data_IF_838401385511
#
_entry.id   IF_838401385511
#
_cell.length_a   1.000
_cell.length_b   1.000
_cell.length_c   1.000
_cell.angle_alpha   90.00
_cell.angle_beta   90.00
_cell.angle_gamma   90.00
#
_symmetry.space_group_name_H-M   'P 1'
#
loop_
_entity.id
_entity.type
_entity.pdbx_description
1 polymer ?
#
# COMPACT_ATOMS: atom_id res chain seq x y z
N UNK A 1 -14.46 28.67 39.15
CA UNK A 1 -14.85 27.88 40.21
C UNK A 1 -15.48 26.41 39.81
N UNK A 2 -14.27 25.99 40.11
CA UNK A 2 -14.24 24.05 40.01
C UNK A 2 -15.23 23.37 40.35
N UNK A 3 -15.69 22.42 39.65
CA UNK A 3 -16.61 21.30 40.03
C UNK A 3 -15.18 19.72 39.19
N UNK A 4 -14.94 19.10 40.44
CA UNK A 4 -14.44 17.90 40.21
C UNK A 4 -15.66 16.97 40.63
N UNK A 5 -15.73 16.18 39.84
CA UNK A 5 -16.50 15.18 39.75
C UNK A 5 -15.64 13.83 39.98
N UNK A 6 -16.27 12.83 40.87
CA UNK A 6 -15.01 11.66 41.35
C UNK A 6 -15.38 10.24 40.66
N UNK A 7 -14.12 9.61 40.31
CA UNK A 7 -14.24 8.05 40.15
C UNK A 7 -15.12 7.59 41.34
N UNK A 8 -15.89 6.52 40.79
CA UNK A 8 -16.40 5.39 41.37
C UNK A 8 -15.45 4.12 39.98
N UNK A 9 -15.00 3.24 41.02
CA UNK A 9 -14.14 1.99 40.35
C UNK A 9 -15.26 0.61 40.52
N UNK A 10 -16.06 0.14 39.25
CA UNK A 10 -17.13 -0.96 39.31
C UNK A 10 -15.66 -2.30 38.84
N UNK A 11 -15.49 -3.14 40.51
CA UNK A 11 -14.37 -4.42 40.28
C UNK A 11 -16.68 -5.27 39.64
N UNK A 12 -15.33 -5.68 38.23
CA UNK A 12 -16.02 -7.24 37.58
C UNK A 12 -15.50 -8.13 37.43
N UNK A 13 -15.27 -8.98 38.08
CA UNK A 13 -14.36 -9.99 37.25
C UNK A 13 -15.60 -10.76 36.54
N UNK A 14 -15.01 -11.60 35.66
CA UNK A 14 -15.76 -12.54 35.03
C UNK A 14 -15.02 -13.74 33.97
N UNK A 15 -14.30 -14.83 34.56
CA UNK A 15 -13.80 -15.63 34.47
C UNK A 15 -14.24 -15.86 32.60
N UNK A 16 -13.54 -15.77 31.68
CA UNK A 16 -13.44 -16.33 30.42
C UNK A 16 -12.94 -17.92 29.99
N UNK A 17 -13.42 -18.84 30.10
CA UNK A 17 -12.98 -20.21 30.03
C UNK A 17 -13.15 -20.37 28.37
N UNK A 18 -12.05 -20.78 27.44
CA UNK A 18 -12.17 -21.16 25.99
C UNK A 18 -12.52 -22.76 25.87
N UNK A 19 -13.29 -22.70 25.26
CA UNK A 19 -13.49 -24.56 25.12
C UNK A 19 -14.27 -24.42 23.97
N UNK A 20 -14.48 -24.35 22.54
CA UNK A 20 -14.81 -25.47 21.24
C UNK A 20 -14.33 -24.70 20.03
N UNK A 21 -13.82 -25.51 19.81
CA UNK A 21 -13.43 -26.23 18.18
C UNK A 21 -14.42 -26.43 17.45
N UNK A 22 -13.97 -25.24 16.39
CA UNK A 22 -14.75 -25.30 15.07
C UNK A 22 -13.83 -25.64 14.11
N UNK A 23 -14.42 -27.39 13.91
CA UNK A 23 -13.45 -27.91 12.46
C UNK A 23 -14.14 -27.02 11.33
N UNK A 24 -13.91 -26.26 10.31
CA UNK A 24 -13.70 -26.19 8.97
C UNK A 24 -14.24 -27.91 7.82
N UNK A 25 -14.92 -28.33 7.64
CA UNK A 25 -15.02 -29.40 6.67
C UNK A 25 -14.64 -29.11 5.26
N UNK A 26 -13.92 -29.14 4.69
CA UNK A 26 -13.68 -28.70 3.45
C UNK A 26 -14.18 -30.34 2.37
N UNK A 27 -15.36 -29.79 1.32
CA UNK A 27 -15.50 -31.27 0.25
C UNK A 27 -14.42 -30.88 -0.52
N UNK A 28 -14.51 -32.23 -1.29
CA UNK A 28 -13.01 -32.30 -2.43
C UNK A 28 -13.51 -32.08 -3.65
N UNK A 29 -12.75 -32.00 -4.48
CA UNK A 29 -12.73 -32.89 -5.87
C UNK A 29 -13.64 -32.66 -7.13
N UNK A 30 -13.20 -32.03 -8.40
CA UNK A 30 -14.14 -32.50 -9.52
C UNK A 30 -13.49 -31.63 -10.23
N UNK A 31 -12.75 -31.67 -11.66
CA UNK A 31 -12.32 -32.45 -12.42
C UNK A 31 -11.58 -32.07 -13.35
N UNK A 32 -10.35 -32.58 -14.33
CA UNK A 32 -9.63 -31.86 -15.60
C UNK A 32 -10.87 -32.64 -16.36
N UNK A 33 -10.97 -31.66 -17.89
CA UNK A 33 -10.92 -32.15 -19.19
C UNK A 33 -9.83 -30.95 -20.07
N UNK A 34 -8.88 -31.76 -20.07
CA UNK A 34 -8.01 -31.19 -22.02
C UNK A 34 -8.86 -31.92 -22.80
N UNK A 35 -8.80 -31.11 -23.30
CA UNK A 35 -9.07 -31.57 -25.38
C UNK A 35 -9.98 -30.38 -26.29
N UNK A 36 -9.71 -29.73 -27.53
CA UNK A 36 -8.37 -29.84 -28.28
C UNK A 36 -8.96 -28.81 -29.65
N UNK A 37 -8.47 -28.43 -29.91
CA UNK A 37 -8.88 -27.62 -31.34
C UNK A 37 -7.26 -26.94 -32.24
N UNK A 38 -6.30 -28.01 -32.39
CA UNK A 38 -5.60 -27.24 -33.74
C UNK A 38 -6.50 -26.68 -34.78
N UNK A 39 -5.93 -25.78 -35.57
CA UNK A 39 -5.92 -25.10 -36.79
C UNK A 39 -6.20 -24.08 -37.21
N UNK A 40 -5.08 -23.45 -37.60
CA UNK A 40 -4.99 -22.58 -38.72
C UNK A 40 -4.04 -21.33 -39.25
N UNK A 41 -2.84 -22.23 -39.83
CA UNK A 41 -2.05 -21.15 -40.87
C UNK A 41 -2.07 -21.62 -41.91
N UNK A 42 -1.97 -20.18 -43.02
CA UNK A 42 -2.49 -20.41 -44.33
C UNK A 42 -0.78 -20.30 -44.81
N UNK A 43 -0.29 -21.13 -45.56
CA UNK A 43 0.64 -21.32 -46.22
C UNK A 43 1.04 -20.42 -47.63
N UNK A 44 2.08 -19.69 -47.97
CA UNK A 44 2.67 -19.11 -49.40
C UNK A 44 2.36 -17.89 -49.30
N UNK A 45 3.73 -16.86 -49.88
CA UNK A 45 4.40 -17.22 -50.72
C UNK A 45 5.54 -16.27 -51.08
N UNK A 46 6.80 -16.38 -51.44
CA UNK A 46 7.47 -15.50 -51.91
C UNK A 46 7.40 -14.85 -53.45
N UNK A 47 7.67 -13.99 -53.81
CA UNK A 47 8.72 -13.29 -54.77
C UNK A 47 9.64 -12.85 -54.45
N UNK A 48 10.83 -12.87 -55.18
CA UNK A 48 12.26 -12.69 -56.04
C UNK A 48 12.31 -11.06 -55.47
N UNK A 49 13.76 -11.05 -54.81
CA UNK A 49 14.91 -9.83 -55.61
C UNK A 49 14.84 -9.00 -56.07
N UNK A 50 14.85 -7.80 -55.59
CA UNK A 50 15.62 -6.73 -55.96
C UNK A 50 16.62 -5.61 -55.46
N UNK A 51 17.78 -6.26 -56.29
CA UNK A 51 18.95 -5.35 -55.82
C UNK A 51 19.07 -4.40 -55.45
N UNK A 52 18.98 -3.51 -54.51
CA UNK A 52 19.43 -1.79 -54.78
C UNK A 52 20.65 -2.23 -53.81
N UNK A 53 21.73 -1.36 -54.79
CA UNK A 53 23.03 -0.36 -54.17
C UNK A 53 23.21 -0.35 -53.43
N UNK A 54 23.87 -1.02 -52.30
CA UNK A 54 24.61 -0.01 -50.92
C UNK A 54 25.40 1.18 -51.45
N UNK A 55 25.66 2.47 -51.39
CA UNK A 55 26.54 3.00 -51.46
C UNK A 55 27.45 2.92 -49.95
N UNK A 56 28.89 2.42 -50.47
CA UNK A 56 29.76 2.52 -49.09
C UNK A 56 30.04 4.13 -48.53
N UNK A 57 30.97 3.36 -47.70
CA UNK A 57 31.19 4.81 -46.83
C UNK A 57 30.07 5.46 -45.62
N UNK A 58 29.85 5.06 -44.65
CA UNK A 58 30.11 5.91 -43.04
C UNK A 58 30.65 4.99 -41.54
N UNK A 59 31.78 4.92 -42.11
CA UNK A 59 32.66 4.69 -41.02
C UNK A 59 32.12 5.24 -39.66
N UNK A 60 31.00 4.93 -39.00
CA UNK A 60 30.90 5.89 -37.65
C UNK A 60 31.57 4.51 -36.65
N UNK A 61 32.70 5.12 -36.16
CA UNK A 61 33.36 4.58 -35.01
C UNK A 61 32.54 4.26 -33.49
N UNK A 62 31.83 2.99 -33.61
CA UNK A 62 30.55 2.71 -32.39
C UNK A 62 31.59 2.79 -31.08
N UNK A 63 31.61 3.63 -30.28
CA UNK A 63 32.31 3.72 -29.47
C UNK A 63 31.69 3.05 -27.91
N UNK A 64 32.51 2.21 -27.94
CA UNK A 64 32.02 0.87 -26.99
C UNK A 64 31.77 1.49 -25.85
N UNK A 65 32.34 2.53 -25.38
CA UNK A 65 31.75 3.07 -23.77
C UNK A 65 30.26 3.75 -23.42
N UNK A 66 29.06 3.14 -24.49
CA UNK A 66 27.88 3.71 -24.30
C UNK A 66 27.48 3.37 -23.10
N UNK A 67 27.91 3.23 -21.81
CA UNK A 67 26.89 2.73 -20.92
C UNK A 67 25.57 2.92 -20.93
N UNK A 68 25.04 1.96 -21.37
CA UNK A 68 23.61 1.87 -21.33
C UNK A 68 23.22 2.18 -19.76
N UNK A 69 22.89 3.25 -19.01
CA UNK A 69 22.43 3.26 -17.83
C UNK A 69 20.50 2.53 -18.17
N UNK A 70 20.82 1.68 -18.07
CA UNK A 70 19.20 0.78 -17.38
C UNK A 70 18.51 2.10 -16.61
N UNK A 71 17.64 2.91 -17.49
CA UNK A 71 16.59 3.87 -17.09
C UNK A 71 15.07 3.32 -16.23
N UNK A 72 15.45 2.66 -15.08
CA UNK A 72 14.58 2.13 -14.46
C UNK A 72 13.21 3.36 -14.42
N UNK A 73 12.13 2.72 -15.28
CA UNK A 73 11.10 3.94 -14.90
C UNK A 73 10.90 4.62 -13.46
N UNK A 74 11.06 5.84 -13.31
CA UNK A 74 10.95 6.04 -11.99
C UNK A 74 9.89 6.13 -11.33
N UNK A 75 8.89 5.05 -10.69
CA UNK A 75 7.52 5.58 -10.26
C UNK A 75 7.20 6.78 -9.48
N UNK A 76 6.40 7.28 -9.83
CA UNK A 76 5.65 8.46 -9.62
C UNK A 76 3.91 8.25 -8.54
N UNK A 77 4.05 8.45 -7.78
CA UNK A 77 2.56 8.08 -6.83
C UNK A 77 1.73 9.23 -7.14
N UNK A 78 1.19 8.88 -8.07
CA UNK A 78 -0.08 10.07 -8.04
C UNK A 78 -1.30 9.85 -6.45
N UNK A 79 -1.80 11.93 -6.93
CA UNK A 79 -2.52 11.97 -5.36
C UNK A 79 -3.61 11.88 -5.53
N UNK A 80 -4.14 10.81 -4.84
CA UNK A 80 -5.90 10.74 -4.53
C UNK A 80 -6.32 11.95 -4.62
N UNK A 81 -7.25 12.10 -5.57
CA UNK A 81 -8.44 13.63 -5.84
C UNK A 81 -9.99 13.30 -4.92
N UNK A 82 -10.19 13.78 -3.54
CA UNK A 82 -11.50 13.64 -2.92
C UNK A 82 -11.21 12.33 -1.52
N UNK A 83 -11.87 12.24 -1.13
CA UNK A 83 -12.27 11.38 -0.06
C UNK A 83 -12.28 10.23 -0.69
N UNK A 84 -10.95 8.98 -0.20
CA UNK A 84 -11.19 8.04 -0.38
C UNK A 84 -12.04 7.03 -0.20
N UNK A 85 -12.61 6.21 -0.81
CA UNK A 85 -13.46 5.36 -0.90
C UNK A 85 -13.29 4.53 0.53
N UNK A 86 -14.34 3.76 1.71
CA UNK A 86 -13.61 3.11 2.87
C UNK A 86 -14.17 1.71 2.65
N UNK A 87 -15.04 1.64 1.50
CA UNK A 87 -15.45 0.14 1.35
C UNK A 87 -14.12 -0.94 1.54
N UNK A 88 -14.45 -2.35 2.01
CA UNK A 88 -13.42 -2.66 2.18
C UNK A 88 -13.70 -4.31 1.08
N UNK A 89 -12.48 -4.15 -0.25
CA UNK A 89 -12.59 -4.68 -1.62
C UNK A 89 -11.68 -5.54 -1.66
N UNK A 90 -11.40 -7.17 -1.78
CA UNK A 90 -10.79 -8.14 -1.63
C UNK A 90 -10.04 -8.25 -3.00
N UNK A 91 -11.09 -8.13 -3.76
CA UNK A 91 -10.60 -8.39 -5.48
C UNK A 91 -10.69 -9.31 -5.78
N UNK A 92 -9.76 -9.72 -7.04
CA UNK A 92 -9.54 -10.93 -7.61
C UNK A 92 -8.39 -11.51 -6.74
N UNK A 93 -7.53 -10.39 -6.21
CA UNK A 93 -6.01 -11.03 -5.53
C UNK A 93 -6.21 -11.79 -3.72
N UNK A 94 -7.53 -11.29 -3.85
CA UNK A 94 -7.78 -11.38 -2.07
C UNK A 94 -7.32 -10.96 -1.30
N UNK A 95 -6.97 -9.94 -1.28
CA UNK A 95 -6.41 -8.69 -1.16
C UNK A 95 -6.70 -8.56 0.88
N UNK A 96 -6.26 -8.88 1.69
CA UNK A 96 -6.12 -9.19 3.24
C UNK A 96 -5.44 -8.15 3.45
N UNK A 97 -6.07 -7.56 4.93
CA UNK A 97 -4.94 -6.83 5.56
C UNK A 97 -5.18 -6.88 7.48
N UNK A 98 -3.89 -7.58 8.24
CA UNK A 98 -3.78 -8.00 9.59
C UNK A 98 -3.10 -7.37 9.76
N UNK A 99 -3.44 -6.85 11.27
CA UNK A 99 -2.62 -6.46 12.62
C UNK A 99 -2.65 -7.62 13.57
N UNK A 100 -0.95 -8.01 13.27
CA UNK A 100 -0.89 -8.97 14.78
C UNK A 100 -0.70 -8.88 15.76
N UNK A 101 -1.91 -9.26 16.51
CA UNK A 101 -1.94 -8.53 18.11
C UNK A 101 -1.22 -9.39 19.32
N UNK A 102 -0.33 -10.40 18.57
CA UNK A 102 0.40 -11.41 19.76
C UNK A 102 1.89 -10.75 19.43
N UNK A 103 2.22 -9.57 18.22
CA UNK A 103 3.73 -8.78 18.07
C UNK A 103 3.50 -8.06 19.22
N UNK A 104 3.05 -7.73 20.23
CA UNK A 104 3.17 -6.63 20.99
C UNK A 104 4.15 -6.96 22.45
N UNK A 105 5.36 -7.67 21.90
CA UNK A 105 6.34 -7.89 22.82
C UNK A 105 6.65 -6.10 22.92
N UNK A 106 7.12 -5.44 24.37
CA UNK A 106 6.94 -4.83 24.50
C UNK A 106 5.66 -3.39 24.67
N UNK A 107 4.44 -4.06 24.71
CA UNK A 107 3.28 -3.31 24.68
C UNK A 107 3.18 -1.52 24.07
N UNK A 108 3.91 -1.79 22.49
CA UNK A 108 4.15 -0.56 22.14
C UNK A 108 2.96 0.20 21.62
N UNK A 109 1.92 -1.04 21.36
CA UNK A 109 0.45 -0.69 20.82
C UNK A 109 -0.49 -1.95 21.14
N UNK A 110 -1.67 -2.00 21.29
CA UNK A 110 -2.65 -2.56 21.38
C UNK A 110 -3.65 -2.63 20.43
N UNK A 111 -4.19 -3.70 19.53
CA UNK A 111 -5.38 -4.02 18.64
C UNK A 111 -5.81 -4.65 19.44
N UNK A 112 -6.90 -4.42 19.21
CA UNK A 112 -8.85 -5.01 19.57
C UNK A 112 -9.35 -5.62 18.00
N UNK A 113 -9.12 -6.73 17.53
CA UNK A 113 -9.97 -7.13 16.27
C UNK A 113 -11.83 -7.25 16.69
N UNK A 114 -12.00 -7.13 18.11
CA UNK A 114 -13.33 -7.33 18.10
C UNK A 114 -13.96 -5.87 17.24
N UNK A 115 -13.07 -4.71 17.87
CA UNK A 115 -13.44 -3.39 18.16
C UNK A 115 -12.37 -2.94 16.19
N UNK A 116 -12.05 -3.78 16.21
CA UNK A 116 -11.19 -3.41 14.34
C UNK A 116 -10.80 -2.13 14.83
N UNK A 117 -10.17 -1.88 15.99
CA UNK A 117 -9.11 -0.54 16.79
C UNK A 117 -7.83 -0.81 16.73
N UNK A 118 -6.85 -0.13 16.48
CA UNK A 118 -5.47 0.04 17.06
C UNK A 118 -5.37 1.16 18.34
N UNK A 119 -4.97 1.37 19.19
CA UNK A 119 -4.20 2.04 20.17
C UNK A 119 -2.49 2.11 20.33
N UNK A 120 -2.33 3.31 19.90
CA UNK A 120 -0.48 3.18 20.00
C UNK A 120 -0.32 4.72 20.51
N UNK A 121 0.78 4.47 20.78
CA UNK A 121 1.44 6.13 21.47
C UNK A 121 1.97 6.51 20.09
N UNK A 122 1.98 8.32 20.77
CA UNK A 122 2.50 8.96 19.31
C UNK A 122 3.99 8.25 19.08
N UNK A 123 4.84 8.62 17.95
CA UNK A 123 5.95 8.51 17.73
C UNK A 123 5.96 6.25 17.83
N UNK A 124 5.50 5.71 18.02
CA UNK A 124 5.72 4.64 17.91
C UNK A 124 4.96 3.62 16.82
N UNK A 125 6.13 2.36 16.34
CA UNK A 125 5.85 1.62 15.18
C UNK A 125 5.11 0.52 15.23
N UNK A 126 4.09 0.26 14.98
CA UNK A 126 3.32 -0.81 14.53
C UNK A 126 3.87 -1.42 13.52
N UNK A 127 3.14 -2.95 13.12
CA UNK A 127 3.33 -3.49 12.39
C UNK A 127 1.56 -4.17 11.87
N UNK A 128 1.93 -3.97 10.05
CA UNK A 128 0.92 -4.20 9.39
C UNK A 128 0.96 -5.49 8.45
N UNK A 129 0.42 -6.41 8.76
CA UNK A 129 0.57 -7.48 7.45
C UNK A 129 -0.10 -7.23 6.22
N UNK A 130 0.34 -7.76 5.72
CA UNK A 130 -0.72 -7.63 3.75
C UNK A 130 -0.32 -8.88 3.45
N UNK A 131 -1.63 -9.62 2.82
CA UNK A 131 -1.43 -10.97 2.01
C UNK A 131 -2.39 -10.39 1.24
N UNK A 132 -1.77 -11.83 -0.07
CA UNK A 132 -2.67 -11.22 -1.39
C UNK A 132 -2.38 -12.66 -1.77
N UNK A 133 -2.67 -13.23 -3.10
CA UNK A 133 -2.79 -14.43 -3.89
C UNK A 133 -1.36 -14.25 -4.46
N UNK A 134 -0.31 -14.28 -4.39
CA UNK A 134 1.08 -14.08 -4.78
C UNK A 134 1.10 -14.52 -6.76
N UNK A 135 0.22 -15.98 -6.59
CA UNK A 135 0.22 -16.54 -7.86
C UNK A 135 -0.20 -16.13 -9.44
N UNK A 136 -1.25 -15.01 -8.94
CA UNK A 136 -2.14 -14.19 -9.40
C UNK A 136 -1.54 -12.57 -9.92
N UNK A 137 -0.28 -12.18 -8.69
CA UNK A 137 -0.30 -10.79 -8.78
C UNK A 137 0.62 -10.35 -9.65
N UNK A 138 0.15 -9.32 -10.40
CA UNK A 138 1.16 -8.70 -11.56
C UNK A 138 2.58 -8.07 -11.03
N UNK A 139 3.62 -7.96 -11.26
CA UNK A 139 4.48 -7.01 -10.87
C UNK A 139 5.16 -5.92 -11.41
N UNK A 140 5.31 -4.76 -11.14
CA UNK A 140 5.44 -4.08 -9.50
C UNK A 140 3.75 -4.25 -8.53
N UNK A 141 3.78 -4.35 -7.33
CA UNK A 141 2.91 -4.04 -6.88
C UNK A 141 2.96 -3.33 -5.59
N UNK A 142 1.83 -2.08 -5.05
CA UNK A 142 2.15 -1.29 -4.45
C UNK A 142 1.15 -0.78 -3.44
N UNK A 143 1.35 -0.89 -1.94
CA UNK A 143 0.24 -0.54 -1.47
C UNK A 143 0.58 0.53 -0.49
N UNK A 144 -0.92 1.53 -0.50
CA UNK A 144 -1.50 2.82 -0.44
C UNK A 144 -1.55 2.64 1.37
N UNK A 145 -1.43 3.76 2.49
CA UNK A 145 -2.15 4.12 3.45
C UNK A 145 -3.15 5.34 3.17
N UNK A 146 -3.91 5.67 3.61
CA UNK A 146 -4.52 7.16 3.85
C UNK A 146 -5.62 7.00 4.55
N UNK A 147 -5.40 8.12 5.40
CA UNK A 147 -6.02 8.56 7.07
C UNK A 147 -7.42 9.13 6.83
N UNK A 148 -8.36 8.28 7.21
CA UNK A 148 -9.88 9.79 6.89
C UNK A 148 -10.66 9.66 8.23
N UNK A 149 -11.03 10.73 8.87
CA UNK A 149 -12.46 10.69 9.96
C UNK A 149 -13.46 9.90 10.08
N UNK A 150 -13.44 8.68 10.78
CA UNK A 150 -14.30 8.03 11.18
C UNK A 150 -15.45 8.19 11.05
N UNK A 151 -15.88 9.73 11.14
CA UNK A 151 -17.35 10.66 11.19
C UNK A 151 -17.30 11.43 9.82
N UNK A 152 -18.26 10.74 8.98
CA UNK A 152 -18.40 10.81 8.21
C UNK A 152 -18.98 12.36 7.56
N UNK A 153 -19.54 13.16 8.59
CA UNK A 153 -19.63 13.94 8.16
C UNK A 153 -18.12 15.50 8.31
N UNK A 154 -17.23 14.53 8.50
CA UNK A 154 -15.85 14.97 8.20
C UNK A 154 -14.80 14.38 7.50
N UNK A 155 -15.28 13.31 6.82
CA UNK A 155 -15.15 12.25 5.62
C UNK A 155 -14.31 13.48 4.36
N UNK A 156 -14.47 14.36 4.19
CA UNK A 156 -14.31 15.17 2.93
C UNK A 156 -12.78 16.06 3.39
N UNK A 157 -13.02 15.99 4.80
CA UNK A 157 -11.39 17.33 5.72
C UNK A 157 -10.42 15.64 5.74
N UNK A 158 -9.35 16.57 5.04
CA UNK A 158 -8.14 15.61 4.68
C UNK A 158 -7.57 15.90 6.12
N UNK A 159 -7.10 14.65 6.85
CA UNK A 159 -6.54 14.21 8.08
C UNK A 159 -5.19 14.79 7.93
N UNK A 160 -4.75 15.84 8.99
CA UNK A 160 -2.91 16.20 8.91
C UNK A 160 -2.50 16.37 10.59
N UNK A 161 -1.72 16.85 10.74
CA UNK A 161 -0.16 17.27 11.54
C UNK A 161 -1.02 18.26 12.34
N UNK A 162 -1.26 18.50 13.22
CA UNK A 162 -1.56 19.93 13.68
C UNK A 162 -0.40 21.05 13.60
N UNK A 163 -0.61 22.42 13.99
CA UNK A 163 0.06 23.78 13.65
C UNK A 163 1.59 23.81 14.35
N UNK A 164 1.32 22.98 15.44
CA UNK A 164 2.52 22.77 16.84
C UNK A 164 3.38 22.01 16.54
N UNK A 165 3.05 20.39 16.02
CA UNK A 165 3.65 19.49 14.83
C UNK A 165 4.79 19.92 13.98
N UNK A 166 3.51 20.92 13.13
CA UNK A 166 3.72 20.68 11.65
C UNK A 166 5.57 21.91 11.53
N UNK A 167 5.66 22.75 12.63
CA UNK A 167 6.37 23.93 12.91
C UNK A 167 7.58 23.08 13.82
N UNK A 168 7.85 21.84 14.68
CA UNK A 168 8.71 21.87 15.19
C UNK A 168 9.82 22.03 14.75
N UNK A 169 11.10 22.20 14.84
CA UNK A 169 12.65 22.60 14.04
C UNK A 169 13.40 21.17 13.92
N UNK A 170 12.96 19.93 13.76
CA UNK A 170 13.05 18.80 13.25
C UNK A 170 12.68 18.45 12.13
N UNK A 171 11.53 19.15 11.64
CA UNK A 171 10.76 19.08 10.23
C UNK A 171 11.56 20.35 9.44
N UNK A 172 12.62 21.35 9.72
CA UNK A 172 13.50 22.18 9.08
C UNK A 172 13.87 21.52 8.04
N UNK A 173 13.81 22.14 6.35
CA UNK A 173 14.71 21.34 5.31
C UNK A 173 13.64 19.79 4.44
N UNK A 174 12.24 19.61 5.38
CA UNK A 174 11.69 18.38 4.79
C UNK A 174 10.48 18.58 4.22
N UNK A 175 9.58 18.09 3.36
CA UNK A 175 8.79 18.86 2.09
C UNK A 175 7.24 18.52 3.36
N UNK A 176 6.63 19.50 2.71
CA UNK A 176 5.17 19.92 3.54
C UNK A 176 4.16 18.57 3.52
N UNK A 177 4.14 17.94 2.67
CA UNK A 177 3.37 16.75 2.05
C UNK A 177 3.76 15.36 2.82
N UNK A 178 5.00 15.57 3.41
CA UNK A 178 5.82 14.70 4.51
C UNK A 178 5.43 15.10 5.92
N UNK A 179 6.06 16.50 6.01
CA UNK A 179 5.47 16.84 7.02
C UNK A 179 4.25 17.02 7.70
N UNK A 180 3.29 17.08 6.65
CA UNK A 180 1.72 17.16 7.81
C UNK A 180 1.03 16.06 7.74
N UNK A 181 1.79 14.84 6.95
CA UNK A 181 1.18 13.49 6.81
C UNK A 181 1.09 13.07 8.43
N UNK A 182 0.36 12.30 8.74
CA UNK A 182 -0.32 12.08 10.21
C UNK A 182 0.42 10.66 10.36
N UNK A 183 0.54 9.79 9.16
CA UNK A 183 0.92 8.24 9.04
C UNK A 183 2.53 8.15 8.66
N UNK A 184 3.54 7.74 9.02
CA UNK A 184 4.88 7.80 8.51
C UNK A 184 5.34 6.26 8.31
N UNK A 185 5.89 5.52 7.84
CA UNK A 185 7.12 4.53 7.67
C UNK A 185 7.53 4.39 8.39
N UNK A 186 8.10 3.46 8.97
CA UNK A 186 9.01 3.19 9.84
C UNK A 186 10.39 3.19 8.83
N UNK A 187 10.37 3.15 8.33
CA UNK A 187 11.39 3.00 7.31
C UNK A 187 12.10 4.52 6.93
N UNK A 188 13.06 4.92 6.87
CA UNK A 188 13.72 6.23 6.52
C UNK A 188 12.96 7.08 5.24
N UNK A 189 12.95 8.19 5.23
CA UNK A 189 12.27 8.84 4.15
C UNK A 189 13.45 9.05 2.82
N UNK A 190 13.12 8.92 1.41
CA UNK A 190 13.26 8.52 0.67
C UNK A 190 14.43 7.28 -0.04
N UNK A 191 14.03 6.03 1.14
CA UNK A 191 14.57 4.93 0.76
C UNK A 191 13.99 3.85 -0.14
N UNK A 192 14.34 3.58 -0.85
CA UNK A 192 13.57 2.69 -1.59
C UNK A 192 12.53 1.83 -1.86
N UNK A 193 11.40 2.13 -2.52
CA UNK A 193 10.19 1.71 -1.97
C UNK A 193 8.79 2.23 -0.87
N UNK A 194 9.61 3.78 -0.67
CA UNK A 194 8.77 4.31 0.22
C UNK A 194 8.70 5.43 -0.77
N UNK A 195 7.59 5.69 -0.93
CA UNK A 195 6.74 6.92 -1.50
C UNK A 195 5.79 7.92 -0.60
N UNK A 196 5.95 8.93 -0.55
CA UNK A 196 5.11 9.97 0.10
C UNK A 196 4.17 10.50 -1.16
N UNK A 197 3.21 11.01 -1.22
CA UNK A 197 2.05 11.68 -1.84
C UNK A 197 1.50 12.37 -1.27
N UNK A 198 0.34 13.55 -2.27
CA UNK A 198 -0.58 14.45 -1.79
C UNK A 198 0.34 15.89 -1.91
N UNK A 199 -0.36 17.13 -2.19
CA UNK A 199 -0.45 18.38 -2.12
C UNK A 199 -0.59 18.83 -0.94
N UNK A 200 0.14 19.78 -0.18
CA UNK A 200 -0.33 20.03 1.49
C UNK A 200 -1.19 21.27 1.32
N UNK A 201 -0.99 22.03 -0.08
CA UNK A 201 -1.51 23.29 -0.38
C UNK A 201 -3.20 23.33 -0.97
N UNK A 202 -3.01 21.90 -1.59
CA UNK A 202 -4.50 21.47 -2.07
C UNK A 202 -5.41 20.69 -0.91
N UNK A 203 -6.41 21.49 -0.88
CA UNK A 203 -7.30 20.92 0.02
C UNK A 203 -7.77 19.19 -0.27
N UNK A 204 -8.11 19.54 -1.47
CA UNK A 204 -8.86 18.17 -1.98
C UNK A 204 -7.77 17.01 -2.65
N UNK A 205 -6.51 16.75 -1.94
CA UNK A 205 -5.48 16.30 -2.47
C UNK A 205 -4.95 15.58 -1.00
N UNK A 206 -5.13 14.01 -1.29
CA UNK A 206 -5.18 13.47 0.19
C UNK A 206 -3.68 13.35 0.47
N UNK A 207 -2.85 13.43 1.88
CA UNK A 207 -1.82 12.28 1.62
C UNK A 207 -2.21 10.79 2.28
N UNK A 208 -0.97 10.86 1.50
CA UNK A 208 -0.31 9.13 2.07
C UNK A 208 1.31 8.88 1.56
#
# INVERSE_FOLDING_TARGET
>A
MFKQEEYAPLLGNEEYSPNSNLEYILPASQDFIMNDLMQLMPQGGLPATDMLLLPAELEDTIDANTKFELVTPKFTPVSPRGPPERAVFAGELDFQVEINASDTHKRKYLYSAILNRIYVDMKTNFSVTYRWAAGRAPAPLYVRSVVVFSDESQAEKRVERCTQHTHEVTNTGISQEIVKNVLHSAREKGTRGVYYCGRADEADSWLS
#
